data_IF_765394180358
#
_entry.id   IF_765394180358
#
_cell.length_a   1.000
_cell.length_b   1.000
_cell.length_c   1.000
_cell.angle_alpha   90.00
_cell.angle_beta   90.00
_cell.angle_gamma   90.00
#
_symmetry.space_group_name_H-M   'P 1'
#
loop_
_entity.id
_entity.type
_entity.pdbx_description
1 polymer ?
#
# COMPACT_ATOMS: atom_id res chain seq x y z
N UNK A 1 5.49 13.02 7.02
CA UNK A 1 5.89 11.78 6.52
C UNK A 1 5.84 10.53 7.78
N UNK A 2 5.86 10.94 8.86
CA UNK A 2 6.08 9.70 10.06
C UNK A 2 4.72 8.96 10.29
N UNK A 3 3.76 9.18 9.94
CA UNK A 3 2.28 8.57 10.03
C UNK A 3 1.90 7.97 8.54
N UNK A 4 2.94 8.06 7.05
CA UNK A 4 2.39 7.42 6.25
C UNK A 4 1.98 5.93 6.67
N UNK A 5 0.91 5.37 5.84
CA UNK A 5 0.65 3.80 5.92
C UNK A 5 0.91 2.73 5.48
N UNK A 6 2.43 3.64 4.13
CA UNK A 6 3.21 2.46 4.04
C UNK A 6 4.00 1.78 4.63
N UNK A 7 4.49 2.79 5.51
CA UNK A 7 6.02 2.92 6.23
C UNK A 7 5.44 2.25 6.99
N UNK A 8 3.98 2.57 7.79
CA UNK A 8 3.75 1.59 9.11
C UNK A 8 3.46 -0.18 8.53
N UNK A 9 3.02 -0.17 7.59
CA UNK A 9 2.78 -1.23 6.99
C UNK A 9 4.19 -1.77 7.15
N UNK A 10 5.19 -1.75 6.46
CA UNK A 10 6.70 -2.05 6.06
C UNK A 10 7.26 -2.19 7.66
N UNK A 11 7.11 -1.70 8.43
CA UNK A 11 7.60 -1.45 9.69
C UNK A 11 7.20 -2.84 10.80
N UNK A 12 5.54 -3.13 10.25
CA UNK A 12 5.24 -4.49 10.92
C UNK A 12 5.42 -6.00 10.14
N UNK A 13 5.53 -5.21 8.67
CA UNK A 13 6.17 -6.36 8.05
C UNK A 13 7.88 -7.01 8.67
N UNK A 14 8.91 -5.87 8.67
CA UNK A 14 10.04 -6.26 9.64
C UNK A 14 9.60 -6.59 10.80
N UNK A 15 8.80 -6.12 11.42
CA UNK A 15 8.36 -6.88 12.89
C UNK A 15 7.94 -8.32 12.79
N UNK A 16 7.54 -8.59 11.84
CA UNK A 16 6.89 -10.07 11.92
C UNK A 16 8.14 -10.57 11.07
N UNK A 17 9.25 -10.68 10.31
CA UNK A 17 10.20 -10.88 10.10
C UNK A 17 10.94 -11.69 11.05
N UNK A 18 11.35 -10.27 12.19
CA UNK A 18 12.20 -10.82 13.30
C UNK A 18 11.58 -11.92 14.40
N UNK A 19 10.56 -11.21 14.31
CA UNK A 19 9.68 -12.42 15.26
C UNK A 19 9.37 -14.06 14.68
N UNK A 20 9.68 -13.93 13.53
CA UNK A 20 9.90 -15.12 12.56
C UNK A 20 11.21 -16.04 13.07
N UNK A 21 11.76 -14.77 12.74
CA UNK A 21 13.59 -15.17 13.37
C UNK A 21 13.94 -15.82 14.46
N UNK A 22 12.94 -14.93 15.52
CA UNK A 22 13.12 -15.56 17.00
C UNK A 22 12.59 -17.22 17.35
N UNK A 23 10.76 -17.19 16.42
CA UNK A 23 10.72 -18.51 16.19
C UNK A 23 11.11 -19.69 16.21
N UNK A 24 12.68 -19.69 14.74
CA UNK A 24 13.22 -20.55 14.71
C UNK A 24 14.65 -20.75 15.72
N UNK A 25 14.65 -19.78 16.25
CA UNK A 25 15.33 -20.45 17.80
C UNK A 25 14.73 -21.23 18.42
N UNK A 26 13.35 -21.60 18.02
CA UNK A 26 12.89 -22.53 19.28
C UNK A 26 13.15 -23.79 19.60
N UNK A 27 13.18 -24.03 17.80
CA UNK A 27 13.83 -25.61 17.46
C UNK A 27 14.93 -26.14 18.22
N UNK A 28 15.71 -25.18 18.88
CA UNK A 28 16.54 -25.66 20.28
C UNK A 28 15.91 -26.38 21.27
N UNK A 29 14.88 -25.64 21.50
CA UNK A 29 14.33 -25.74 23.24
C UNK A 29 13.29 -26.99 23.15
N UNK A 30 13.17 -27.84 24.23
CA UNK A 30 12.80 -28.85 23.91
C UNK A 30 11.28 -28.73 23.71
N UNK A 31 10.84 -29.34 23.20
CA UNK A 31 8.99 -28.96 22.51
C UNK A 31 8.07 -30.05 23.71
N UNK A 32 6.86 -29.45 24.32
CA UNK A 32 6.56 -29.92 25.69
C UNK A 32 5.23 -30.01 25.00
N UNK A 33 4.81 -31.45 24.72
CA UNK A 33 3.03 -31.72 23.55
C UNK A 33 2.20 -32.91 25.10
N UNK A 34 1.14 -32.04 25.00
CA UNK A 34 -0.08 -32.33 26.14
C UNK A 34 -1.10 -32.81 24.83
N UNK A 35 -1.25 -33.92 25.11
CA UNK A 35 -2.65 -34.70 24.43
C UNK A 35 -3.49 -35.61 24.94
N UNK A 36 -4.77 -35.28 25.49
CA UNK A 36 -5.80 -35.64 26.29
C UNK A 36 -7.15 -36.33 24.79
N UNK A 37 -7.47 -37.29 24.67
CA UNK A 37 -7.82 -38.17 23.77
C UNK A 37 -8.95 -39.36 24.50
N UNK A 38 -10.24 -39.37 23.85
CA UNK A 38 -10.88 -40.18 24.59
C UNK A 38 -11.26 -41.40 23.00
N UNK A 39 -10.74 -42.79 23.45
CA UNK A 39 -10.31 -43.74 22.64
C UNK A 39 -12.12 -44.78 23.06
N UNK A 40 -12.43 -44.93 22.29
CA UNK A 40 -13.58 -45.60 22.40
C UNK A 40 -12.91 -47.72 21.23
N UNK A 41 -13.26 -48.28 21.84
CA UNK A 41 -12.87 -49.85 21.23
C UNK A 41 -14.55 -50.10 21.13
N UNK A 42 -14.85 -50.58 19.77
CA UNK A 42 -15.93 -51.30 20.00
C UNK A 42 -15.39 -52.91 19.39
N UNK A 43 -14.85 -53.96 20.48
CA UNK A 43 -14.24 -55.19 19.91
C UNK A 43 -15.43 -56.32 19.74
N UNK A 44 -15.66 -56.69 18.33
CA UNK A 44 -17.00 -57.84 18.24
C UNK A 44 -16.10 -59.05 17.69
N UNK A 45 -15.57 -59.78 18.85
CA UNK A 45 -14.75 -61.15 18.85
C UNK A 45 -16.25 -62.17 18.26
N UNK A 46 -16.20 -63.21 17.10
CA UNK A 46 -17.27 -64.24 17.15
C UNK A 46 -16.25 -65.40 17.96
N UNK A 47 -17.07 -65.80 18.93
CA UNK A 47 -16.95 -66.73 19.79
C UNK A 47 -16.88 -68.03 18.84
N UNK A 48 -15.78 -68.70 18.96
CA UNK A 48 -15.58 -70.12 18.49
C UNK A 48 -15.99 -71.09 19.27
N UNK A 49 -17.40 -71.61 19.03
CA UNK A 49 -18.29 -71.84 19.15
C UNK A 49 -18.70 -73.28 18.24
N UNK A 50 -18.90 -74.21 18.65
CA UNK A 50 -19.78 -75.34 17.37
C UNK A 50 -21.27 -75.25 17.50
N UNK A 51 -21.51 -75.07 15.92
CA UNK A 51 -23.36 -74.93 15.84
C UNK A 51 -23.79 -75.48 17.07
N UNK A 52 -24.99 -75.01 17.28
CA UNK A 52 -25.78 -74.00 17.25
C UNK A 52 -25.66 -72.96 17.99
N UNK A 53 -24.48 -73.29 19.26
CA UNK A 53 -24.53 -72.13 20.26
C UNK A 53 -22.97 -70.94 19.86
N UNK A 54 -23.29 -70.25 18.83
CA UNK A 54 -22.60 -69.34 18.85
C UNK A 54 -22.72 -67.97 19.61
N UNK A 55 -22.12 -67.67 20.65
CA UNK A 55 -22.15 -66.86 21.21
C UNK A 55 -21.03 -65.21 20.71
N UNK A 56 -21.90 -63.78 20.30
CA UNK A 56 -21.17 -63.05 20.31
C UNK A 56 -21.16 -62.06 21.34
N UNK A 57 -19.64 -62.15 21.84
CA UNK A 57 -19.28 -61.17 22.93
C UNK A 57 -19.46 -59.92 22.35
N UNK A 58 -19.82 -58.82 22.48
CA UNK A 58 -19.45 -57.58 22.73
C UNK A 58 -18.84 -56.88 23.94
N UNK A 59 -17.70 -56.44 23.70
CA UNK A 59 -17.17 -55.87 24.73
C UNK A 59 -16.72 -54.45 24.51
N UNK A 60 -17.10 -53.45 24.92
CA UNK A 60 -17.18 -52.05 24.36
C UNK A 60 -16.29 -51.12 25.76
N UNK A 61 -14.84 -50.94 25.05
CA UNK A 61 -14.06 -50.22 26.40
C UNK A 61 -13.91 -49.05 25.86
N UNK A 62 -13.98 -47.64 26.71
CA UNK A 62 -13.61 -46.31 26.66
C UNK A 62 -12.86 -46.22 27.73
N UNK A 63 -12.12 -45.48 26.89
CA UNK A 63 -10.64 -45.00 27.63
C UNK A 63 -10.31 -43.39 27.74
N UNK A 64 -9.94 -42.93 28.80
CA UNK A 64 -9.21 -41.41 28.85
C UNK A 64 -8.00 -41.82 28.35
N UNK A 65 -7.31 -41.48 27.18
CA UNK A 65 -5.94 -41.74 26.95
C UNK A 65 -5.79 -39.96 27.20
N UNK A 66 -4.47 -40.04 28.15
CA UNK A 66 -3.84 -38.33 28.52
C UNK A 66 -2.25 -38.75 28.62
N UNK A 67 -1.53 -38.31 27.51
CA UNK A 67 -0.08 -38.20 27.45
C UNK A 67 0.35 -36.51 27.57
N UNK A 68 1.48 -36.75 28.29
CA UNK A 68 2.82 -35.52 28.13
C UNK A 68 3.51 -36.20 27.58
N UNK A 69 4.27 -35.57 25.98
CA UNK A 69 5.07 -35.68 24.94
C UNK A 69 6.60 -35.08 25.16
N UNK A 70 7.79 -35.36 25.62
CA UNK A 70 8.79 -34.23 25.81
C UNK A 70 9.63 -34.27 24.63
N UNK A 71 9.98 -33.66 23.23
CA UNK A 71 10.78 -34.14 22.52
C UNK A 71 12.24 -32.64 22.22
N UNK A 72 13.18 -33.34 22.49
CA UNK A 72 14.38 -32.48 22.48
C UNK A 72 15.18 -32.57 20.88
N UNK A 73 15.42 -32.15 20.01
CA UNK A 73 16.13 -32.32 19.28
C UNK A 73 17.32 -31.99 19.24
N UNK A 74 18.40 -33.09 19.06
CA UNK A 74 20.12 -33.24 19.48
C UNK A 74 20.71 -32.97 18.89
N UNK A 75 20.96 -33.78 17.58
CA UNK A 75 21.46 -33.05 16.31
C UNK A 75 20.39 -33.37 14.90
N UNK A 76 20.80 -32.66 14.02
CA UNK A 76 20.29 -32.69 12.94
C UNK A 76 21.19 -32.45 11.63
N UNK A 77 22.21 -32.37 11.30
CA UNK A 77 23.25 -32.30 10.18
C UNK A 77 23.74 -30.77 9.81
N UNK A 78 22.98 -29.96 10.96
CA UNK A 78 23.02 -28.38 10.47
C UNK A 78 21.81 -28.07 9.81
N UNK A 79 20.82 -28.62 9.90
CA UNK A 79 19.32 -28.08 9.09
C UNK A 79 18.63 -27.02 9.93
N UNK A 80 18.51 -27.06 11.09
CA UNK A 80 18.00 -26.02 12.25
C UNK A 80 19.09 -24.69 12.39
N UNK A 81 20.83 -24.85 12.09
CA UNK A 81 21.67 -23.85 11.85
C UNK A 81 21.16 -22.81 10.24
N UNK A 82 20.96 -23.96 9.16
CA UNK A 82 20.30 -23.41 7.50
C UNK A 82 19.61 -22.74 7.91
N UNK A 83 18.13 -23.08 9.03
CA UNK A 83 16.95 -22.74 8.80
C UNK A 83 16.95 -20.57 9.46
N UNK A 84 17.42 -20.82 10.45
CA UNK A 84 18.04 -19.56 11.14
C UNK A 84 18.94 -18.82 10.50
N UNK A 85 20.12 -19.56 9.54
CA UNK A 85 20.38 -18.43 8.69
C UNK A 85 19.30 -17.87 7.70
N UNK A 86 18.66 -18.79 7.04
CA UNK A 86 17.79 -18.25 5.83
C UNK A 86 16.41 -17.23 6.86
N UNK A 87 16.37 -17.63 7.56
CA UNK A 87 15.50 -16.37 8.58
C UNK A 87 15.98 -15.24 9.05
N UNK A 88 17.07 -15.26 9.16
CA UNK A 88 18.29 -13.93 9.35
C UNK A 88 18.03 -13.08 7.89
N UNK A 89 18.58 -13.72 6.55
CA UNK A 89 18.57 -13.25 5.65
C UNK A 89 17.56 -12.99 5.27
N UNK A 90 16.00 -13.05 5.76
CA UNK A 90 14.86 -13.05 5.66
C UNK A 90 14.21 -11.59 5.80
N UNK A 91 15.04 -11.54 7.47
CA UNK A 91 15.03 -9.89 8.49
C UNK A 91 15.39 -9.29 7.74
N UNK A 92 17.36 -9.57 7.53
CA UNK A 92 17.53 -8.62 6.73
C UNK A 92 17.21 -8.03 5.31
N UNK A 93 16.60 -8.90 4.66
CA UNK A 93 15.64 -8.20 3.68
C UNK A 93 14.17 -7.71 3.80
N UNK A 94 13.68 -7.64 4.89
CA UNK A 94 12.96 -6.92 5.19
C UNK A 94 13.08 -5.32 5.74
N UNK A 95 14.31 -6.07 6.54
CA UNK A 95 14.74 -4.04 7.16
C UNK A 95 15.28 -3.63 5.83
N UNK A 96 15.97 -3.63 4.66
CA UNK A 96 16.15 -3.19 4.04
C UNK A 96 14.72 -2.22 2.57
N UNK A 97 13.60 -3.67 3.02
CA UNK A 97 13.11 -3.14 1.94
C UNK A 97 11.86 -1.83 2.60
N UNK A 98 12.50 -2.19 4.11
CA UNK A 98 11.45 -0.90 4.89
C UNK A 98 12.29 0.77 4.45
N UNK A 99 13.50 0.41 4.45
CA UNK A 99 14.26 1.50 4.24
C UNK A 99 14.18 1.65 2.72
N UNK A 100 13.47 1.22 1.76
CA UNK A 100 13.55 1.28 0.22
C UNK A 100 11.61 2.30 0.51
N UNK A 101 11.06 1.73 1.21
CA UNK A 101 10.08 1.99 0.95
C UNK A 101 9.80 3.45 1.81
N UNK A 102 11.00 4.10 2.49
CA UNK A 102 10.61 5.28 3.40
C UNK A 102 11.40 6.12 2.18
N UNK A 103 12.21 5.70 1.41
CA UNK A 103 13.00 6.51 0.83
C UNK A 103 11.90 6.51 -0.37
N UNK A 104 11.38 5.71 -0.76
CA UNK A 104 10.06 6.10 -2.09
C UNK A 104 8.87 6.62 -1.81
N UNK A 105 8.73 6.74 -0.21
CA UNK A 105 7.70 7.70 0.28
C UNK A 105 7.92 9.53 0.16
N UNK A 106 9.67 9.45 0.29
CA UNK A 106 9.98 10.70 0.08
C UNK A 106 9.92 11.34 -1.38
N UNK A 107 10.78 10.81 -2.09
CA UNK A 107 10.18 10.64 -3.60
C UNK A 107 9.28 11.10 -3.88
N UNK A 108 8.25 10.39 -3.28
CA UNK A 108 6.85 10.58 -3.69
C UNK A 108 6.21 11.89 -2.97
N UNK A 109 6.38 12.28 -1.95
CA UNK A 109 6.20 14.08 -1.41
C UNK A 109 7.03 14.95 -2.87
N UNK A 110 8.19 14.94 -2.66
CA UNK A 110 8.57 15.77 -3.46
C UNK A 110 8.36 15.84 -4.86
N UNK A 111 7.96 14.75 -5.71
CA UNK A 111 6.91 14.53 -7.05
C UNK A 111 6.29 15.64 -6.69
N UNK A 112 4.86 15.29 -5.87
CA UNK A 112 3.42 15.84 -5.57
C UNK A 112 4.19 17.22 -5.02
N UNK A 113 4.87 17.62 -4.30
CA UNK A 113 5.07 18.93 -4.25
C UNK A 113 5.55 20.07 -5.75
N UNK A 114 6.55 19.27 -6.87
CA UNK A 114 7.24 19.60 -7.80
C UNK A 114 5.54 20.04 -8.81
N UNK A 115 4.99 19.19 -8.90
CA UNK A 115 3.92 18.91 -9.58
C UNK A 115 2.72 19.86 -9.68
N UNK A 116 2.56 20.38 -7.94
CA UNK A 116 1.58 20.94 -7.82
C UNK A 116 2.28 22.63 -7.50
N UNK A 117 3.84 23.04 -7.79
CA UNK A 117 4.35 24.07 -8.24
C UNK A 117 3.94 24.79 -9.67
N UNK A 118 4.46 23.39 -10.18
CA UNK A 118 4.12 22.91 -11.96
C UNK A 118 2.93 23.59 -12.38
N UNK A 119 1.79 22.68 -11.78
CA UNK A 119 0.45 23.34 -12.19
C UNK A 119 0.10 24.54 -11.43
N UNK A 120 0.59 25.41 -10.48
CA UNK A 120 0.05 26.69 -10.11
C UNK A 120 0.86 27.34 -11.28
N UNK A 121 2.11 27.43 -11.23
CA UNK A 121 2.54 28.17 -12.74
C UNK A 121 2.04 27.78 -13.92
N UNK A 122 1.51 27.32 -14.22
CA UNK A 122 0.74 26.93 -15.27
C UNK A 122 -0.57 27.44 -15.15
N UNK A 123 -1.35 27.11 -14.13
CA UNK A 123 -2.42 28.27 -13.97
C UNK A 123 -2.48 29.87 -14.33
N UNK A 124 -1.52 30.05 -13.51
CA UNK A 124 -1.29 31.54 -13.21
C UNK A 124 -0.53 32.21 -14.84
N UNK A 125 0.35 31.31 -15.54
CA UNK A 125 0.32 31.74 -16.89
C UNK A 125 -0.56 31.89 -17.92
N UNK A 126 -1.56 30.89 -17.87
CA UNK A 126 -3.10 30.74 -18.63
C UNK A 126 -3.65 31.91 -18.40
N UNK A 127 -4.30 31.92 -17.08
CA UNK A 127 -4.71 33.07 -16.63
C UNK A 127 -4.24 34.15 -17.10
N UNK A 128 -2.74 35.06 -17.04
CA UNK A 128 -2.25 36.57 -17.77
C UNK A 128 -2.68 36.05 -18.82
N UNK A 129 -2.43 34.75 -19.65
CA UNK A 129 -2.54 35.15 -21.64
C UNK A 129 -4.19 35.22 -21.75
N UNK A 130 -5.26 34.50 -20.75
CA UNK A 130 -6.70 35.15 -20.89
C UNK A 130 -7.14 35.87 -21.00
N UNK A 131 -6.46 37.25 -19.37
CA UNK A 131 -6.86 38.14 -19.50
C UNK A 131 -5.82 39.30 -20.50
N UNK A 132 -4.73 38.61 -21.15
CA UNK A 132 -4.45 40.06 -22.05
C UNK A 132 -5.23 39.55 -23.61
N UNK A 133 -5.47 38.48 -23.85
CA UNK A 133 -6.34 37.95 -25.08
C UNK A 133 -7.70 38.62 -24.91
N UNK A 134 -8.26 39.11 -23.61
CA UNK A 134 -9.54 39.71 -23.42
C UNK A 134 -9.53 41.04 -23.57
N UNK A 135 -8.65 41.58 -23.61
CA UNK A 135 -7.92 43.10 -23.52
C UNK A 135 -7.71 43.55 -25.08
N UNK A 136 -7.15 42.14 -25.96
CA UNK A 136 -7.03 42.39 -27.47
C UNK A 136 -8.52 42.47 -27.80
N UNK A 137 -9.45 41.46 -27.57
CA UNK A 137 -10.67 41.09 -27.95
C UNK A 137 -11.73 42.60 -28.18
N UNK A 138 -10.96 43.03 -26.87
CA UNK A 138 -11.80 44.53 -26.28
C UNK A 138 -11.55 45.62 -27.21
N UNK A 139 -10.44 45.63 -27.55
CA UNK A 139 -9.71 46.77 -28.43
C UNK A 139 -10.40 46.67 -30.03
N UNK A 140 -10.48 45.18 -30.29
CA UNK A 140 -10.64 45.25 -31.90
C UNK A 140 -12.10 45.25 -32.30
N UNK A 141 -12.93 44.75 -31.25
CA UNK A 141 -13.76 45.39 -31.18
C UNK A 141 -14.41 47.25 -31.26
N UNK A 142 -14.00 47.78 -31.08
CA UNK A 142 -13.74 48.98 -31.07
C UNK A 142 -13.02 49.31 -32.15
N UNK A 143 -12.27 48.76 -32.91
CA UNK A 143 -11.81 49.46 -33.70
C UNK A 143 -12.72 49.06 -35.29
N UNK A 144 -13.46 48.16 -34.78
CA UNK A 144 -14.21 47.42 -35.66
C UNK A 144 -15.45 48.37 -35.34
N UNK A 145 -16.08 48.56 -34.77
CA UNK A 145 -16.97 50.03 -33.97
C UNK A 145 -16.64 51.26 -34.84
N UNK A 146 -15.46 51.37 -35.02
CA UNK A 146 -15.11 52.78 -35.42
C UNK A 146 -15.05 52.57 -37.26
N UNK A 147 -15.29 51.52 -37.87
CA UNK A 147 -14.87 51.49 -39.06
C UNK A 147 -13.44 50.97 -39.55
N UNK A 148 -12.39 51.27 -38.36
CA UNK A 148 -11.33 51.14 -38.79
C UNK A 148 -10.71 49.24 -38.86
N UNK A 149 -11.60 48.02 -38.71
CA UNK A 149 -11.17 46.87 -38.73
C UNK A 149 -12.13 45.69 -38.77
N UNK A 150 -11.59 44.95 -39.87
CA UNK A 150 -12.64 43.72 -40.35
C UNK A 150 -13.29 43.37 -39.32
N UNK A 151 -14.60 42.57 -39.83
CA UNK A 151 -15.17 41.82 -38.94
C UNK A 151 -14.99 40.45 -38.69
N UNK A 152 -13.90 40.01 -40.04
CA UNK A 152 -13.24 38.73 -40.11
C UNK A 152 -12.10 38.66 -38.90
N UNK A 153 -11.47 39.32 -38.97
CA UNK A 153 -10.34 39.33 -37.94
C UNK A 153 -10.96 39.94 -35.90
N UNK A 154 -12.26 40.30 -35.88
CA UNK A 154 -12.62 40.43 -34.37
C UNK A 154 -13.47 39.28 -34.47
N UNK A 155 -13.72 38.22 -35.61
CA UNK A 155 -14.28 36.67 -35.11
C UNK A 155 -12.97 35.73 -34.91
N UNK A 156 -11.37 35.72 -35.36
CA UNK A 156 -10.35 35.33 -35.40
C UNK A 156 -9.95 35.67 -33.60
N UNK A 157 -9.76 36.85 -33.36
CA UNK A 157 -9.51 37.36 -32.34
C UNK A 157 -11.00 36.56 -30.92
N UNK A 158 -12.03 37.09 -31.40
CA UNK A 158 -12.89 35.97 -30.46
C UNK A 158 -12.40 34.77 -30.41
N UNK A 159 -12.70 33.80 -31.52
CA UNK A 159 -11.79 32.28 -31.10
C UNK A 159 -10.69 32.09 -30.54
N UNK A 160 -10.15 32.72 -31.40
CA UNK A 160 -8.45 32.86 -29.68
C UNK A 160 -9.10 33.18 -28.33
N UNK A 161 -9.17 34.17 -27.93
CA UNK A 161 -9.77 34.83 -26.99
C UNK A 161 -10.85 33.11 -25.65
N UNK A 162 -11.55 32.73 -26.97
CA UNK A 162 -11.89 31.16 -26.29
C UNK A 162 -11.45 29.79 -26.01
N UNK A 163 -10.43 29.75 -27.15
CA UNK A 163 -9.28 28.93 -26.77
C UNK A 163 -8.40 29.56 -25.43
N UNK A 164 -8.20 30.28 -25.32
CA UNK A 164 -6.86 30.59 -24.15
C UNK A 164 -8.01 30.52 -23.01
N UNK A 165 -9.49 31.01 -23.21
CA UNK A 165 -10.41 30.30 -22.13
C UNK A 165 -10.59 29.36 -21.45
N UNK A 166 -10.25 28.41 -22.20
CA UNK A 166 -10.58 27.04 -21.93
C UNK A 166 -9.24 26.73 -21.96
N UNK A 167 -8.11 27.07 -22.09
CA UNK A 167 -6.79 26.36 -21.64
C UNK A 167 -6.69 27.21 -20.10
N UNK A 168 -7.32 28.11 -20.00
CA UNK A 168 -7.60 28.99 -18.21
C UNK A 168 -8.32 28.14 -17.33
N UNK A 169 -9.35 27.25 -17.55
CA UNK A 169 -10.57 26.67 -17.39
C UNK A 169 -9.69 25.05 -16.98
N UNK A 170 -8.98 24.62 -18.12
CA UNK A 170 -7.81 23.28 -17.87
C UNK A 170 -6.94 23.27 -16.59
N UNK A 171 -6.37 23.91 -16.53
CA UNK A 171 -5.15 24.14 -16.51
C UNK A 171 -5.67 24.82 -14.15
N UNK A 172 -6.87 25.04 -14.24
CA UNK A 172 -7.56 25.55 -12.93
C UNK A 172 -7.32 23.60 -12.87
N UNK A 173 -8.18 23.41 -13.29
CA UNK A 173 -8.68 21.49 -12.89
C UNK A 173 -7.05 20.77 -13.02
N UNK A 174 -6.44 21.52 -13.38
CA UNK A 174 -5.49 20.61 -13.29
C UNK A 174 -4.82 21.10 -11.69
N UNK A 175 -4.84 22.29 -11.74
CA UNK A 175 -3.85 22.73 -10.32
C UNK A 175 -4.51 22.17 -9.20
N UNK A 176 -5.81 21.75 -9.46
CA UNK A 176 -6.69 21.06 -8.30
C UNK A 176 -6.43 20.10 -7.87
N UNK A 177 -6.98 19.13 -8.91
CA UNK A 177 -5.95 17.45 -9.18
C UNK A 177 -4.69 17.47 -8.34
N UNK A 178 -3.82 18.74 -8.55
CA UNK A 178 -1.94 18.57 -8.31
C UNK A 178 -2.43 19.13 -6.25
N UNK A 179 -3.57 20.23 -6.04
CA UNK A 179 -3.36 20.11 -4.70
C UNK A 179 -4.10 19.17 -4.14
N UNK A 180 -5.12 18.18 -4.92
CA UNK A 180 -5.52 16.74 -4.18
C UNK A 180 -4.48 15.79 -3.60
N UNK A 181 -3.66 15.86 -4.44
CA UNK A 181 -2.64 14.95 -4.76
C UNK A 181 -1.56 15.24 -3.62
N UNK A 182 -1.24 16.46 -3.58
CA UNK A 182 -0.62 17.10 -2.48
C UNK A 182 -1.25 16.62 -1.44
N UNK A 183 -2.19 16.81 -1.11
CA UNK A 183 -3.19 16.62 0.29
C UNK A 183 -3.31 15.33 0.84
N UNK A 184 -3.17 14.36 -0.42
CA UNK A 184 -2.76 12.76 0.03
C UNK A 184 -1.98 12.20 0.42
N UNK A 185 -1.02 13.06 -0.11
CA UNK A 185 0.77 12.69 0.41
C UNK A 185 0.75 13.39 1.43
N UNK A 186 0.91 14.12 1.71
CA UNK A 186 1.41 15.88 2.90
C UNK A 186 0.43 15.43 4.12
N UNK A 187 -0.52 14.90 3.97
CA UNK A 187 -1.91 14.92 5.02
C UNK A 187 -2.39 16.68 5.40
N UNK A 188 -1.90 17.83 4.85
CA UNK A 188 -2.39 19.27 4.76
C UNK A 188 -2.49 19.78 3.92
N UNK A 189 -3.30 20.52 3.96
CA UNK A 189 -3.69 21.65 2.95
C UNK A 189 -2.25 22.62 2.30
N UNK A 190 -2.03 23.00 1.22
CA UNK A 190 -1.57 23.95 0.87
C UNK A 190 -1.73 25.37 1.45
N UNK A 191 -1.30 26.20 2.24
CA UNK A 191 -1.54 27.12 2.41
C UNK A 191 -1.39 28.55 1.88
N UNK A 192 0.11 28.31 1.56
CA UNK A 192 0.35 30.02 0.49
C UNK A 192 1.41 29.27 -0.90
N UNK A 193 0.39 28.35 -1.49
CA UNK A 193 1.40 28.08 -2.77
C UNK A 193 2.80 28.84 -3.71
N UNK A 194 1.90 30.52 -3.30
CA UNK A 194 2.64 31.57 -4.26
C UNK A 194 4.03 31.77 -3.13
N UNK A 195 4.17 31.91 -2.19
CA UNK A 195 5.04 31.55 -0.97
C UNK A 195 6.02 30.51 -0.89
N UNK A 196 6.16 29.10 -1.42
CA UNK A 196 6.27 28.02 -1.38
C UNK A 196 7.72 28.60 -2.42
N UNK A 197 8.89 27.28 -1.39
CA UNK A 197 10.05 27.76 -2.21
C UNK A 197 10.29 27.26 -3.52
N UNK A 198 10.93 27.99 -4.31
CA UNK A 198 11.15 27.42 -5.72
C UNK A 198 11.94 26.12 -5.76
N UNK A 199 11.52 25.52 -6.77
CA UNK A 199 12.76 24.65 -7.27
C UNK A 199 14.09 25.00 -7.55
N UNK A 200 15.43 24.61 -7.03
CA UNK A 200 16.36 25.57 -8.15
C UNK A 200 17.14 24.88 -9.00
#
# INVERSE_FOLDING_TARGET
IVENEKIKAAELDYEAAVEALKSEYTAYYPQVTISVGNNWEDDRTPAKGTYPNNTITHDSKQGIQKSITITQMIWDAGRTNAMIDKAKATAQQAHYRLELVKEDVIIEAINAWLNLMKAYNTHEANKKVEANAKVTLAMTIEKVKKGEGSKLEQLQIEQQYRTYQTLSMTSRLGLDSAIQRFQNVWRFKPHNIAGMPKPL
#
